data_IF_323463785381
#
_entry.id   IF_323463785381
#
_cell.length_a   1.000
_cell.length_b   1.000
_cell.length_c   1.000
_cell.angle_alpha   90.00
_cell.angle_beta   90.00
_cell.angle_gamma   90.00
#
_symmetry.space_group_name_H-M   'P 1'
#
loop_
_entity.id
_entity.type
_entity.pdbx_description
1 polymer ?
#
# COMPACT_ATOMS: atom_id res chain seq x y z
N UNK A 1 34.02 -6.67 8.04
CA UNK A 1 32.85 -6.16 7.75
C UNK A 1 32.15 -7.04 6.22
N UNK A 2 30.77 -6.76 6.13
CA UNK A 2 30.12 -7.41 4.84
C UNK A 2 29.89 -6.48 3.88
N UNK A 3 30.79 -6.77 2.76
CA UNK A 3 31.30 -5.98 1.71
C UNK A 3 29.35 -6.04 1.06
N UNK A 4 28.92 -4.60 1.43
CA UNK A 4 27.66 -4.40 0.43
C UNK A 4 27.91 -3.94 -1.05
N UNK A 5 27.34 -4.81 -1.74
CA UNK A 5 27.42 -4.70 -3.45
C UNK A 5 25.89 -3.77 -3.17
N UNK A 6 25.68 -2.43 -3.92
CA UNK A 6 25.25 -1.78 -4.23
C UNK A 6 25.44 -1.52 -5.79
N UNK A 7 24.36 -2.10 -6.39
CA UNK A 7 24.06 -2.09 -7.46
C UNK A 7 22.72 -0.86 -7.87
N UNK A 8 22.82 -0.09 -8.87
CA UNK A 8 21.77 0.88 -9.39
C UNK A 8 21.44 1.09 -11.30
N UNK A 9 20.77 0.96 -11.84
CA UNK A 9 20.65 1.01 -13.41
C UNK A 9 19.15 2.10 -13.13
N UNK A 10 19.66 2.71 -14.72
CA UNK A 10 18.99 4.17 -15.30
C UNK A 10 18.81 3.48 -16.92
N UNK A 11 17.03 3.45 -16.87
CA UNK A 11 16.77 2.90 -18.50
C UNK A 11 16.56 4.35 -18.93
N UNK A 12 17.45 4.39 -20.29
CA UNK A 12 17.41 5.80 -20.92
C UNK A 12 16.59 5.44 -21.93
N UNK A 13 15.33 5.46 -21.94
CA UNK A 13 14.13 4.91 -23.51
C UNK A 13 14.12 6.24 -24.08
N UNK A 14 14.48 5.59 -25.11
CA UNK A 14 13.32 7.28 -26.35
C UNK A 14 12.26 6.73 -26.07
N UNK A 15 11.47 7.65 -24.90
CA UNK A 15 9.80 7.62 -24.07
C UNK A 15 9.00 7.35 -25.45
N UNK A 16 8.24 6.18 -24.92
CA UNK A 16 7.08 5.78 -25.72
C UNK A 16 6.60 5.30 -24.41
N UNK A 17 5.28 5.56 -23.37
CA UNK A 17 5.17 5.77 -22.31
C UNK A 17 3.95 4.54 -21.92
N UNK A 18 4.41 3.85 -20.56
CA UNK A 18 3.61 3.47 -19.36
C UNK A 18 4.24 3.00 -17.82
N UNK A 19 3.20 3.24 -17.24
CA UNK A 19 3.06 3.46 -15.66
C UNK A 19 2.47 2.04 -15.07
N UNK A 20 2.97 1.25 -14.17
CA UNK A 20 2.25 0.26 -13.41
C UNK A 20 1.82 0.52 -11.94
N UNK A 21 0.11 0.39 -11.29
CA UNK A 21 0.03 1.16 -10.69
C UNK A 21 -0.65 -0.17 -10.26
N UNK A 22 -1.09 0.08 -8.22
CA UNK A 22 -1.49 -0.93 -7.19
C UNK A 22 -2.29 -0.02 -6.73
N UNK A 23 -3.59 -0.81 -7.02
CA UNK A 23 -4.91 0.04 -6.32
C UNK A 23 -5.42 -0.62 -5.30
N UNK A 24 -5.93 -0.47 -4.37
CA UNK A 24 -6.37 -1.22 -2.89
C UNK A 24 -7.78 -0.63 -2.45
N UNK A 25 -8.55 -0.61 -1.73
CA UNK A 25 -9.30 -0.05 -0.42
C UNK A 25 -8.84 -0.63 0.59
N UNK A 26 -9.03 0.15 1.47
CA UNK A 26 -8.59 0.51 3.19
C UNK A 26 -9.47 0.55 3.52
N UNK A 27 -9.66 0.26 4.91
CA UNK A 27 -10.91 0.65 5.89
C UNK A 27 -9.92 0.77 7.51
N UNK A 28 -10.50 1.97 8.03
CA UNK A 28 -9.90 2.30 9.33
C UNK A 28 -10.32 1.68 10.28
N UNK A 29 -10.98 0.89 10.18
CA UNK A 29 -11.57 -0.23 11.53
C UNK A 29 -12.49 -1.54 10.65
N UNK A 30 -12.61 -2.37 11.03
CA UNK A 30 -12.91 -3.89 10.93
C UNK A 30 -14.40 -3.58 10.29
N UNK A 31 -14.58 -4.24 8.86
CA UNK A 31 -15.71 -3.79 8.06
C UNK A 31 -16.72 -5.60 8.42
N UNK A 32 -16.73 -5.60 9.60
CA UNK A 32 -17.81 -6.36 9.84
C UNK A 32 -19.10 -6.45 11.51
N UNK A 33 -20.22 -6.55 10.96
CA UNK A 33 -21.19 -6.84 11.62
C UNK A 33 -21.94 -7.50 11.86
N UNK A 34 -22.37 -8.27 12.58
CA UNK A 34 -23.08 -9.60 13.39
C UNK A 34 -24.55 -8.79 13.95
N UNK A 35 -25.68 -9.58 13.71
CA UNK A 35 -26.75 -9.44 14.41
C UNK A 35 -27.70 -9.85 14.76
N UNK A 36 -28.51 -10.53 15.64
CA UNK A 36 -29.47 -11.59 15.74
C UNK A 36 -30.68 -11.14 14.81
N UNK A 37 -31.74 -12.55 14.40
CA UNK A 37 -32.75 -12.28 13.73
C UNK A 37 -33.58 -12.17 14.19
N UNK A 38 -34.71 -10.80 13.50
CA UNK A 38 -36.02 -10.26 14.49
C UNK A 38 -35.99 -9.62 15.95
N UNK A 39 -34.57 -9.31 15.89
CA UNK A 39 -34.21 -8.20 17.11
C UNK A 39 -33.62 -7.21 16.47
N UNK A 40 -33.40 -6.07 17.01
CA UNK A 40 -32.72 -5.04 16.85
C UNK A 40 -30.97 -5.13 17.24
N UNK A 41 -31.02 -6.26 17.55
CA UNK A 41 -29.55 -6.44 18.15
C UNK A 41 -28.48 -6.01 17.27
N UNK A 42 -27.17 -5.23 17.29
CA UNK A 42 -26.16 -5.61 16.12
C UNK A 42 -24.81 -4.89 17.10
N UNK A 43 -23.94 -5.57 16.38
CA UNK A 43 -22.53 -5.89 17.32
C UNK A 43 -21.25 -5.43 16.18
N UNK A 44 -20.72 -4.36 15.85
CA UNK A 44 -20.94 -3.23 16.63
C UNK A 44 -22.13 -2.67 16.22
N UNK A 45 -22.95 -2.01 16.62
CA UNK A 45 -23.31 -1.04 16.31
C UNK A 45 -23.62 0.38 15.79
N UNK A 46 -23.41 0.99 14.41
CA UNK A 46 -22.82 1.62 14.19
C UNK A 46 -23.39 2.70 14.06
N UNK A 47 -24.97 2.65 14.17
CA UNK A 47 -25.77 3.75 13.93
C UNK A 47 -25.84 4.51 15.08
N UNK A 48 -25.64 3.89 16.34
CA UNK A 48 -25.39 4.33 17.72
C UNK A 48 -23.67 4.80 18.47
N UNK A 49 -22.66 4.11 17.27
CA UNK A 49 -21.12 4.83 17.45
C UNK A 49 -20.89 5.90 17.57
N UNK A 50 -20.07 6.57 18.28
CA UNK A 50 -19.49 7.56 18.02
C UNK A 50 -19.00 7.75 16.66
N UNK A 51 -19.15 9.33 16.02
CA UNK A 51 -18.38 9.17 14.74
C UNK A 51 -16.90 9.08 14.44
N UNK A 52 -16.09 9.19 15.24
CA UNK A 52 -14.78 9.43 15.37
C UNK A 52 -14.58 7.42 15.37
N UNK A 53 -14.99 6.71 15.61
CA UNK A 53 -14.97 5.06 15.72
C UNK A 53 -15.46 4.39 14.43
N UNK A 54 -16.35 4.73 13.82
CA UNK A 54 -17.47 4.71 12.42
C UNK A 54 -16.07 4.16 11.78
N UNK A 55 -16.17 2.98 10.96
CA UNK A 55 -15.50 2.75 9.84
C UNK A 55 -15.28 3.77 8.81
N UNK A 56 -14.07 4.19 8.14
CA UNK A 56 -14.05 4.82 7.12
C UNK A 56 -13.45 3.93 5.96
N UNK A 57 -13.28 3.86 4.95
CA UNK A 57 -13.43 2.85 3.19
C UNK A 57 -12.92 4.04 2.29
N UNK A 58 -11.76 4.02 2.00
CA UNK A 58 -10.82 4.95 1.20
C UNK A 58 -10.43 4.16 0.79
N UNK A 59 -9.94 4.81 -1.05
CA UNK A 59 -9.01 4.53 -1.71
C UNK A 59 -7.61 4.82 -1.77
N UNK A 60 -6.26 3.86 -1.93
CA UNK A 60 -5.09 4.09 -2.09
C UNK A 60 -4.72 3.30 -3.31
N UNK A 61 -3.91 4.14 -4.27
CA UNK A 61 -3.31 4.02 -5.98
C UNK A 61 -1.61 4.26 -5.35
N UNK A 62 -1.39 3.37 -5.47
CA UNK A 62 0.20 3.16 -5.31
C UNK A 62 0.77 3.36 -6.86
N UNK A 63 1.56 4.20 -7.70
CA UNK A 63 2.83 4.17 -8.39
C UNK A 63 4.01 3.84 -7.84
N UNK A 64 4.48 2.61 -9.28
CA UNK A 64 5.75 2.11 -9.00
C UNK A 64 6.75 3.13 -9.46
N UNK A 65 6.01 3.46 -10.44
CA UNK A 65 7.01 4.42 -11.26
C UNK A 65 7.43 5.72 -10.39
N UNK A 66 6.45 6.38 -9.95
CA UNK A 66 6.87 7.75 -9.01
C UNK A 66 7.05 7.89 -7.33
N UNK A 67 6.89 5.84 -7.39
CA UNK A 67 7.36 5.30 -6.11
C UNK A 67 6.54 6.53 -4.71
N UNK A 68 5.01 6.68 -4.80
CA UNK A 68 4.18 7.63 -4.14
C UNK A 68 2.64 7.06 -4.28
N UNK A 69 1.96 7.32 -2.89
CA UNK A 69 0.43 7.33 -2.94
C UNK A 69 -0.09 8.29 -4.19
N UNK A 70 -0.47 8.13 -5.39
CA UNK A 70 -1.19 8.78 -6.20
C UNK A 70 -2.95 9.28 -5.39
N UNK A 71 -3.12 10.75 -5.44
CA UNK A 71 -4.77 11.27 -5.46
C UNK A 71 -5.73 10.14 -6.42
N UNK A 72 -6.54 9.70 -5.21
CA UNK A 72 -7.81 9.01 -6.62
C UNK A 72 -8.74 10.37 -6.93
N UNK A 73 -9.05 10.67 -8.05
CA UNK A 73 -10.07 11.34 -8.78
C UNK A 73 -11.27 10.78 -9.35
N UNK A 74 -12.74 11.99 -9.50
CA UNK A 74 -13.50 11.52 -9.94
C UNK A 74 -14.11 9.70 -9.69
N UNK A 75 -14.16 9.71 -8.25
CA UNK A 75 -14.77 8.10 -7.69
C UNK A 75 -16.14 8.47 -8.05
N UNK A 76 -16.38 7.19 -8.23
CA UNK A 76 -17.51 6.64 -8.11
C UNK A 76 -17.87 5.10 -7.40
N UNK A 77 -18.91 5.42 -6.49
CA UNK A 77 -19.16 4.27 -5.42
C UNK A 77 -20.06 2.99 -6.20
N UNK A 78 -20.16 1.97 -5.95
CA UNK A 78 -21.17 1.23 -6.12
C UNK A 78 -20.42 0.07 -4.68
N UNK A 79 -22.10 -0.49 -4.31
CA UNK A 79 -22.64 -1.37 -3.21
C UNK A 79 -23.01 -2.87 -3.83
N UNK A 80 -23.17 -3.54 -3.50
CA UNK A 80 -22.88 -5.11 -4.43
C UNK A 80 -23.31 -4.99 -5.31
N UNK A 81 -22.55 -4.25 -6.32
CA UNK A 81 -22.53 -3.93 -8.03
C UNK A 81 -23.36 -2.92 -8.39
N UNK A 82 -24.08 -2.24 -7.67
CA UNK A 82 -24.93 -1.12 -7.76
C UNK A 82 -24.48 0.45 -6.98
N UNK A 83 -24.45 1.55 -8.80
CA UNK A 83 -24.06 2.59 -8.28
C UNK A 83 -24.48 2.80 -7.18
N UNK A 84 -23.81 4.13 -6.28
CA UNK A 84 -24.39 4.78 -5.21
C UNK A 84 -24.67 6.06 -5.46
N UNK A 85 -25.38 6.93 -4.99
CA UNK A 85 -26.21 8.05 -4.89
C UNK A 85 -25.56 8.73 -3.68
N UNK A 86 -24.93 9.98 -3.60
CA UNK A 86 -25.39 11.13 -2.64
C UNK A 86 -26.22 12.16 -2.41
N UNK A 87 -26.47 12.90 -1.64
CA UNK A 87 -27.60 13.85 -1.27
C UNK A 87 -26.04 14.99 -0.74
N UNK A 88 -26.71 16.08 -1.11
CA UNK A 88 -25.53 17.51 -0.77
C UNK A 88 -24.80 17.21 0.24
N UNK A 89 -25.33 16.87 1.69
CA UNK A 89 -24.35 16.46 2.80
C UNK A 89 -23.45 15.14 2.63
N UNK A 90 -23.47 14.49 1.47
CA UNK A 90 -22.71 13.27 1.29
C UNK A 90 -23.34 11.85 1.96
N UNK A 91 -25.12 12.09 1.93
CA UNK A 91 -25.53 11.09 2.76
C UNK A 91 -26.26 9.96 1.63
N UNK A 92 -25.88 8.53 1.60
CA UNK A 92 -26.29 8.12 0.63
C UNK A 92 -27.79 8.03 0.59
N UNK A 93 -28.25 7.62 -0.88
CA UNK A 93 -29.41 7.83 -0.95
C UNK A 93 -30.03 6.89 -2.27
N UNK A 94 -29.12 5.60 -2.66
CA UNK A 94 -29.12 4.45 -3.52
C UNK A 94 -27.95 3.93 -3.04
N UNK A 95 -28.12 2.67 -3.56
CA UNK A 95 -29.30 1.57 -3.05
C UNK A 95 -29.81 1.89 -1.95
N UNK A 96 -31.04 1.25 -1.89
CA UNK A 96 -31.69 1.06 -0.64
C UNK A 96 -30.74 0.47 0.53
N UNK A 97 -30.26 0.04 0.28
CA UNK A 97 -29.17 -1.02 1.38
C UNK A 97 -28.27 -0.70 2.37
N UNK A 98 -27.73 0.58 1.41
CA UNK A 98 -26.54 1.70 1.83
C UNK A 98 -27.32 2.75 2.02
N UNK A 99 -28.58 3.27 1.57
CA UNK A 99 -29.37 4.56 1.95
C UNK A 99 -29.48 4.91 3.27
N UNK A 100 -28.68 6.35 3.89
CA UNK A 100 -28.93 6.51 5.43
C UNK A 100 -27.79 5.77 5.89
N UNK A 101 -27.38 4.79 5.57
CA UNK A 101 -26.53 4.27 6.20
C UNK A 101 -25.25 4.41 6.02
N UNK A 102 -24.21 4.79 5.06
CA UNK A 102 -23.57 5.01 4.48
C UNK A 102 -22.80 6.76 4.12
N UNK A 103 -22.10 7.93 4.53
CA UNK A 103 -22.17 9.31 4.04
C UNK A 103 -20.60 8.93 3.49
N UNK A 104 -20.80 9.82 2.36
CA UNK A 104 -19.44 10.03 1.88
C UNK A 104 -18.76 11.55 2.11
N UNK A 105 -17.29 11.23 2.78
CA UNK A 105 -16.64 12.52 3.10
C UNK A 105 -15.38 12.27 2.23
N UNK A 106 -14.72 13.37 3.20
CA UNK A 106 -13.15 13.66 2.43
C UNK A 106 -12.25 13.08 3.38
N UNK A 107 -10.98 12.24 3.05
CA UNK A 107 -10.27 11.56 3.75
C UNK A 107 -8.95 11.27 2.83
N UNK A 108 -8.31 11.65 3.86
CA UNK A 108 -6.53 11.40 3.07
C UNK A 108 -6.71 12.12 1.54
N UNK A 109 -6.92 13.20 1.89
CA UNK A 109 -7.10 13.96 0.32
C UNK A 109 -7.69 13.52 -1.19
N UNK A 110 -8.77 12.05 -0.59
CA UNK A 110 -9.63 11.32 -1.73
C UNK A 110 -11.31 11.82 -0.66
N UNK A 111 -11.97 11.55 -2.26
CA UNK A 111 -13.82 10.89 -1.66
C UNK A 111 -13.48 9.49 -0.60
N UNK A 112 -13.86 9.58 0.51
CA UNK A 112 -14.47 8.06 1.08
C UNK A 112 -15.40 8.05 1.25
N UNK A 113 -15.68 6.84 2.62
CA UNK A 113 -17.05 6.26 2.49
C UNK A 113 -16.91 6.07 4.26
N UNK A 114 -17.69 6.71 4.93
CA UNK A 114 -18.30 6.42 6.59
C UNK A 114 -19.25 5.58 6.46
N UNK A 115 -19.50 4.60 7.12
CA UNK A 115 -19.85 3.69 7.76
C UNK A 115 -20.86 4.19 9.06
N UNK A 116 -22.18 4.90 8.79
CA UNK A 116 -23.14 5.48 9.96
C UNK A 116 -24.19 4.98 10.27
N UNK A 117 -24.52 3.66 9.94
CA UNK A 117 -25.83 2.95 10.29
C UNK A 117 -25.40 1.64 9.78
N UNK A 118 -26.47 0.54 10.38
CA UNK A 118 -26.34 -0.61 10.78
C UNK A 118 -26.62 -0.97 9.31
N UNK A 119 -25.72 -2.34 8.78
CA UNK A 119 -25.83 -2.77 7.45
C UNK A 119 -26.68 -4.35 7.55
N UNK A 120 -26.37 -4.97 8.32
CA UNK A 120 -27.49 -6.25 8.69
C UNK A 120 -28.73 -6.14 8.85
N UNK A 121 -29.24 -6.61 8.26
CA UNK A 121 -31.12 -7.02 8.83
C UNK A 121 -31.68 -8.09 8.35
N UNK A 122 -32.48 -8.43 9.18
CA UNK A 122 -33.47 -10.06 8.22
C UNK A 122 -33.08 -10.35 7.05
N UNK A 123 -33.27 -8.99 6.06
CA UNK A 123 -33.04 -9.49 4.75
C UNK A 123 -31.40 -8.76 4.22
N UNK A 124 -30.64 -8.61 5.15
CA UNK A 124 -29.52 -8.71 4.57
C UNK A 124 -28.59 -9.25 5.59
N UNK A 125 -28.22 -10.48 5.57
CA UNK A 125 -27.60 -11.46 5.93
C UNK A 125 -26.68 -11.91 5.63
N UNK A 126 -26.27 -11.58 4.84
CA UNK A 126 -24.87 -12.37 3.80
C UNK A 126 -23.89 -11.31 3.50
N UNK A 127 -22.56 -11.31 3.16
CA UNK A 127 -21.42 -10.51 3.30
C UNK A 127 -21.53 -9.41 1.78
N UNK A 128 -21.42 -8.29 1.96
CA UNK A 128 -21.51 -6.96 1.06
C UNK A 128 -20.38 -6.66 0.68
N UNK A 129 -20.54 -6.16 -0.72
CA UNK A 129 -19.03 -5.81 -1.33
C UNK A 129 -19.43 -4.39 -1.88
N UNK A 130 -18.33 -3.80 -1.46
CA UNK A 130 -18.42 -2.25 -1.42
C UNK A 130 -16.82 -2.17 -2.54
N UNK A 131 -17.32 -1.60 -3.91
CA UNK A 131 -16.22 -1.24 -5.17
C UNK A 131 -16.36 0.42 -5.20
N UNK A 132 -15.11 0.63 -5.97
CA UNK A 132 -14.53 2.09 -6.81
C UNK A 132 -14.50 1.99 -7.56
N UNK A 133 -14.78 2.83 -8.73
CA UNK A 133 -13.82 3.47 -9.61
C UNK A 133 -13.19 4.68 -9.56
N UNK A 134 -12.32 5.33 -10.44
CA UNK A 134 -11.73 6.46 -9.80
C UNK A 134 -10.45 6.88 -11.21
N UNK A 135 -9.73 7.85 -11.44
CA UNK A 135 -8.87 8.11 -12.26
C UNK A 135 -7.79 8.64 -11.48
N UNK A 136 -6.13 8.13 -11.50
CA UNK A 136 -5.34 8.64 -11.08
C UNK A 136 -4.29 9.51 -12.21
N UNK A 137 -3.56 10.56 -12.01
CA UNK A 137 -2.89 11.30 -13.02
C UNK A 137 -1.43 10.47 -12.60
N UNK A 138 -1.00 9.25 -13.75
CA UNK A 138 0.32 8.76 -13.76
C UNK A 138 1.09 8.85 -14.27
N UNK A 139 2.32 9.17 -14.21
CA UNK A 139 3.18 9.82 -15.49
C UNK A 139 2.58 10.57 -16.80
N UNK A 140 2.23 11.62 -16.05
CA UNK A 140 1.30 12.90 -17.33
C UNK A 140 0.40 12.33 -17.90
N UNK A 141 -0.28 10.99 -17.50
CA UNK A 141 -1.84 10.47 -18.42
C UNK A 141 -2.45 10.10 -17.04
N UNK A 142 -4.13 10.24 -17.55
CA UNK A 142 -4.70 10.28 -16.75
C UNK A 142 -5.44 8.54 -16.73
N UNK A 143 -5.00 6.96 -16.04
CA UNK A 143 -5.37 6.36 -15.76
C UNK A 143 -6.77 6.27 -14.64
N UNK A 144 -7.38 4.95 -15.57
CA UNK A 144 -8.65 4.32 -14.87
C UNK A 144 -8.25 3.54 -13.71
N UNK A 145 -8.63 3.37 -12.21
CA UNK A 145 -8.24 2.46 -11.25
C UNK A 145 -9.64 2.20 -10.79
N UNK A 146 -9.63 0.91 -10.25
CA UNK A 146 -10.62 0.23 -9.85
C UNK A 146 -10.10 -0.73 -8.09
N UNK A 147 -11.09 -1.02 -7.29
CA UNK A 147 -11.11 -2.25 -6.11
C UNK A 147 -12.01 -2.28 -5.20
N UNK A 148 -12.02 -3.33 -4.50
CA UNK A 148 -13.11 -3.60 -3.93
C UNK A 148 -12.79 -4.42 -2.53
N UNK A 149 -13.72 -4.71 -1.82
CA UNK A 149 -13.43 -4.64 -0.28
C UNK A 149 -14.91 -5.43 0.34
N UNK A 150 -14.86 -6.25 0.85
CA UNK A 150 -15.82 -7.59 1.54
C UNK A 150 -16.17 -6.61 2.98
N UNK A 151 -17.68 -6.06 3.09
CA UNK A 151 -18.13 -6.11 4.43
C UNK A 151 -18.69 -7.24 4.77
N UNK A 152 -18.39 -7.65 5.57
CA UNK A 152 -18.72 -9.05 6.78
C UNK A 152 -19.83 -8.73 7.05
N UNK A 153 -21.27 -9.45 7.01
CA UNK A 153 -22.28 -9.74 7.85
C UNK A 153 -22.67 -11.07 8.08
N UNK A 154 -22.67 -11.28 9.20
CA UNK A 154 -22.70 -12.80 9.86
C UNK A 154 -24.02 -12.71 11.19
N UNK A 155 -24.87 -13.39 11.07
CA UNK A 155 -25.70 -14.06 12.23
C UNK A 155 -25.01 -14.29 13.66
N UNK A 156 -25.39 -13.96 14.23
CA UNK A 156 -24.74 -13.76 15.65
C UNK A 156 -24.61 -15.60 16.37
N UNK A 157 -23.59 -16.54 16.51
CA UNK A 157 -23.49 -17.30 17.15
C UNK A 157 -22.93 -17.76 18.20
N UNK A 158 -22.62 -18.32 18.92
CA UNK A 158 -21.99 -19.04 20.37
C UNK A 158 -20.38 -19.63 19.50
N UNK A 159 -18.94 -18.84 20.23
CA UNK A 159 -18.04 -18.87 19.54
C UNK A 159 -17.81 -18.48 18.13
N UNK A 160 -18.31 -17.45 17.47
CA UNK A 160 -18.15 -17.05 16.36
C UNK A 160 -17.37 -15.50 16.82
N UNK A 161 -15.46 -16.24 16.52
CA UNK A 161 -14.49 -15.44 17.17
C UNK A 161 -14.07 -15.00 15.81
N UNK A 162 -13.94 -13.33 15.39
CA UNK A 162 -13.03 -13.34 14.02
C UNK A 162 -11.97 -12.38 14.86
N UNK A 163 -10.55 -12.56 14.02
CA UNK A 163 -9.62 -11.20 14.63
C UNK A 163 -9.26 -10.18 12.73
N UNK A 164 -9.03 -9.31 13.16
CA UNK A 164 -8.51 -8.38 12.70
C UNK A 164 -7.41 -8.03 13.11
N UNK A 165 -6.79 -7.39 12.39
CA UNK A 165 -4.97 -6.72 12.09
C UNK A 165 -5.28 -5.04 11.20
N UNK A 166 -5.48 -4.05 12.58
CA UNK A 166 -5.91 -2.81 11.83
C UNK A 166 -4.25 -1.94 11.84
N UNK A 167 -4.00 -0.96 10.81
CA UNK A 167 -2.84 -0.22 11.03
C UNK A 167 -3.01 0.81 10.41
N UNK A 168 -2.71 2.03 10.70
CA UNK A 168 -2.57 2.98 9.95
C UNK A 168 -2.02 3.09 8.83
N UNK A 169 -1.15 2.63 8.49
CA UNK A 169 -0.34 2.56 7.12
C UNK A 169 -0.07 1.12 7.44
N UNK A 170 0.18 0.52 5.79
CA UNK A 170 1.25 -0.86 5.38
C UNK A 170 2.68 -0.71 4.89
N UNK A 171 3.05 0.35 4.15
CA UNK A 171 4.43 0.39 3.76
C UNK A 171 4.81 1.58 4.93
N UNK A 172 6.27 1.48 5.71
CA UNK A 172 7.26 2.06 6.22
C UNK A 172 7.59 3.15 4.97
N UNK A 173 7.81 4.14 4.84
CA UNK A 173 8.35 4.97 4.27
C UNK A 173 8.86 6.31 4.86
N UNK A 174 9.45 7.45 3.59
CA UNK A 174 10.47 7.85 4.52
C UNK A 174 11.40 8.20 5.84
N UNK A 175 10.89 9.34 6.47
CA UNK A 175 11.76 8.97 7.80
C UNK A 175 10.63 8.19 8.85
N UNK A 176 9.62 7.54 8.42
CA UNK A 176 8.97 6.65 9.32
C UNK A 176 10.24 5.39 9.81
N UNK A 177 9.58 5.01 11.16
CA UNK A 177 10.84 3.70 11.58
C UNK A 177 10.24 2.48 12.29
N UNK A 178 8.38 2.68 12.32
CA UNK A 178 7.55 1.87 12.92
C UNK A 178 6.06 1.71 12.26
N UNK A 179 5.79 0.78 12.12
CA UNK A 179 3.89 0.82 11.55
C UNK A 179 3.74 0.12 12.88
N UNK A 180 2.63 0.86 13.50
CA UNK A 180 1.79 -0.01 14.54
C UNK A 180 0.35 -0.78 14.53
N UNK A 181 0.32 -1.64 14.37
CA UNK A 181 -0.26 -2.96 13.99
C UNK A 181 -1.52 -2.80 14.93
N UNK A 182 -2.65 -3.44 15.36
CA UNK A 182 -3.45 -3.07 16.28
C UNK A 182 -4.67 -4.58 16.32
N UNK A 183 -4.42 -5.58 16.97
CA UNK A 183 -5.24 -6.91 16.32
C UNK A 183 -6.92 -5.98 17.38
N UNK A 184 -7.29 -6.70 17.13
CA UNK A 184 -9.06 -6.90 17.93
C UNK A 184 -9.36 -7.82 17.57
N UNK A 185 -9.43 -9.12 18.82
CA UNK A 185 -10.41 -9.92 18.60
C UNK A 185 -11.79 -9.80 19.01
N UNK A 186 -12.85 -10.01 18.06
CA UNK A 186 -14.29 -9.88 17.91
C UNK A 186 -14.98 -11.51 18.30
N UNK A 187 -15.82 -11.53 19.09
CA UNK A 187 -16.97 -12.70 19.64
C UNK A 187 -18.36 -12.48 18.98
N UNK A 188 -19.02 -13.07 18.49
CA UNK A 188 -20.26 -12.40 18.51
C UNK A 188 -20.36 -10.92 18.06
N UNK A 189 -19.43 -10.34 16.79
CA UNK A 189 -19.69 -8.75 16.67
C UNK A 189 -19.00 -7.58 17.85
N UNK A 190 -19.10 -8.38 19.50
CA UNK A 190 -18.60 -7.83 20.28
C UNK A 190 -16.91 -7.94 20.45
N UNK A 191 -16.17 -6.73 20.87
CA UNK A 191 -14.72 -7.02 21.07
C UNK A 191 -14.71 -7.73 21.99
N UNK A 192 -13.88 -8.77 22.25
CA UNK A 192 -13.45 -9.33 23.12
C UNK A 192 -12.21 -8.61 23.88
N UNK A 193 -12.17 -7.78 25.07
CA UNK A 193 -10.94 -6.96 25.68
C UNK A 193 -10.52 -7.52 27.22
N UNK A 194 -11.19 -8.51 27.27
CA UNK A 194 -10.68 -9.28 28.83
C UNK A 194 -10.78 -11.02 28.11
N UNK A 195 -9.52 -11.51 29.09
CA UNK A 195 -9.37 -12.61 28.86
C UNK A 195 -8.30 -13.35 27.56
N UNK A 196 -8.43 -12.18 26.51
CA UNK A 196 -7.33 -12.80 25.71
C UNK A 196 -6.17 -12.33 25.27
N UNK A 197 -5.52 -12.77 25.23
CA UNK A 197 -3.90 -12.80 24.72
C UNK A 197 -3.58 -12.55 22.98
N UNK A 198 -2.34 -12.24 22.75
CA UNK A 198 -2.31 -11.60 21.37
C UNK A 198 -0.95 -12.65 21.42
N UNK A 199 -0.32 -13.32 19.80
CA UNK A 199 0.66 -13.53 19.93
C UNK A 199 1.16 -12.94 18.02
N UNK A 200 2.24 -12.40 18.07
CA UNK A 200 2.56 -12.35 16.27
C UNK A 200 4.12 -12.79 16.07
N UNK A 201 3.62 -13.59 15.15
CA UNK A 201 4.34 -14.35 13.93
C UNK A 201 4.86 -14.30 13.08
N UNK A 202 5.73 -14.43 12.00
CA UNK A 202 5.93 -14.08 10.60
C UNK A 202 5.16 -15.29 10.08
N UNK A 203 5.34 -15.83 8.72
CA UNK A 203 4.81 -16.87 7.91
C UNK A 203 4.89 -18.35 8.24
N UNK A 204 7.00 -17.91 8.76
CA UNK A 204 6.92 -18.98 8.92
C UNK A 204 7.41 -20.05 10.57
N UNK A 205 6.04 -18.95 11.15
CA UNK A 205 5.68 -19.37 12.61
C UNK A 205 6.71 -18.65 14.30
N UNK A 206 7.88 -18.39 13.20
CA UNK A 206 8.82 -17.34 14.10
C UNK A 206 8.38 -16.41 14.92
N UNK A 207 8.38 -16.44 16.32
CA UNK A 207 7.55 -15.12 16.87
C UNK A 207 8.05 -13.89 17.04
N UNK A 208 7.36 -13.14 16.17
CA UNK A 208 8.04 -11.77 16.43
C UNK A 208 7.76 -10.67 17.83
N UNK A 209 6.64 -11.21 18.60
CA UNK A 209 6.05 -11.07 19.75
C UNK A 209 5.51 -11.51 20.44
N UNK A 210 5.73 -12.29 21.90
CA UNK A 210 5.34 -13.30 22.66
C UNK A 210 4.17 -12.77 22.86
N UNK A 211 3.42 -14.10 23.13
CA UNK A 211 1.85 -13.90 23.87
C UNK A 211 1.80 -13.22 25.11
N UNK A 212 1.13 -11.75 24.78
CA UNK A 212 0.60 -11.14 26.00
C UNK A 212 -1.20 -10.08 25.79
N UNK A 213 -1.58 -9.83 26.52
CA UNK A 213 -2.84 -9.10 26.61
C UNK A 213 -2.56 -7.63 25.49
N UNK A 214 -1.78 -6.92 25.00
CA UNK A 214 -1.58 -6.23 24.40
C UNK A 214 -1.97 -6.57 23.54
N UNK A 215 -2.83 -5.61 22.68
CA UNK A 215 -3.36 -6.12 21.48
C UNK A 215 -2.28 -5.30 20.17
N UNK A 216 -1.13 -4.67 20.57
CA UNK A 216 -0.35 -3.88 19.59
C UNK A 216 0.45 -4.07 19.54
N UNK A 217 1.37 -4.17 18.45
CA UNK A 217 2.79 -5.07 17.91
C UNK A 217 3.27 -3.58 17.08
N UNK A 218 4.42 -3.64 17.12
CA UNK A 218 5.22 -2.35 16.19
C UNK A 218 6.10 -3.23 15.75
N UNK A 219 5.28 -3.00 13.78
CA UNK A 219 6.65 -3.46 13.56
C UNK A 219 7.67 -2.37 12.60
N UNK A 220 8.90 -3.20 13.36
CA UNK A 220 9.97 -1.65 12.53
C UNK A 220 10.50 -2.38 11.38
N UNK A 221 11.21 -1.48 11.03
CA UNK A 221 12.03 -1.10 9.81
C UNK A 221 13.02 -2.59 9.49
N UNK A 222 13.49 -3.07 10.35
CA UNK A 222 14.66 -3.99 10.48
C UNK A 222 14.24 -5.30 10.59
N UNK A 223 12.57 -5.42 10.78
CA UNK A 223 12.03 -6.75 10.77
C UNK A 223 11.97 -7.12 9.34
N UNK A 224 11.46 -6.07 8.51
CA UNK A 224 10.93 -6.13 6.78
C UNK A 224 12.42 -5.94 6.13
N UNK A 225 12.32 -7.13 5.23
CA UNK A 225 13.60 -7.34 4.66
C UNK A 225 12.64 -7.42 2.93
N UNK A 226 12.29 -6.39 2.50
CA UNK A 226 11.02 -5.76 1.50
C UNK A 226 10.29 -6.03 1.44
N UNK A 227 9.36 -7.06 2.36
CA UNK A 227 8.18 -7.44 2.94
C UNK A 227 8.04 -8.79 3.74
N UNK A 228 6.91 -8.50 4.59
CA UNK A 228 6.78 -9.12 5.49
C UNK A 228 5.40 -9.74 6.07
N UNK A 229 4.58 -10.87 5.76
CA UNK A 229 4.06 -11.35 6.71
C UNK A 229 3.96 -11.88 8.03
N UNK A 230 2.95 -10.62 8.50
CA UNK A 230 2.65 -10.81 10.16
C UNK A 230 1.52 -11.53 9.86
N UNK A 231 1.68 -13.06 10.75
CA UNK A 231 0.41 -13.62 11.15
C UNK A 231 0.57 -13.23 12.61
N UNK A 232 -0.84 -12.79 13.36
CA UNK A 232 -1.45 -12.68 14.60
C UNK A 232 -2.36 -14.09 15.34
N UNK A 233 -2.47 -14.62 16.07
CA UNK A 233 -2.87 -15.62 17.00
C UNK A 233 -3.46 -14.73 18.29
N UNK A 234 -5.02 -14.99 18.05
CA UNK A 234 -5.48 -14.77 19.37
C UNK A 234 -5.72 -16.01 20.05
N UNK A 235 -5.79 -15.75 21.55
CA UNK A 235 -5.73 -16.82 22.65
C UNK A 235 -6.66 -16.45 23.49
N UNK A 236 -7.67 -17.65 23.80
CA UNK A 236 -8.10 -17.42 25.06
C UNK A 236 -8.07 -19.19 25.62
N UNK A 237 -7.43 -18.47 27.21
CA UNK A 237 -6.64 -19.50 28.07
C UNK A 237 -5.79 -19.93 27.10
N UNK A 238 -5.56 -21.73 27.13
CA UNK A 238 -4.62 -21.84 26.04
C UNK A 238 -4.58 -22.14 24.57
N UNK A 239 -6.37 -22.23 23.86
CA UNK A 239 -6.53 -22.28 22.71
C UNK A 239 -6.59 -21.11 21.83
N UNK A 240 -6.24 -21.43 20.52
CA UNK A 240 -6.21 -20.31 19.58
C UNK A 240 -6.99 -20.23 18.88
N UNK A 241 -8.17 -19.72 19.51
CA UNK A 241 -9.58 -19.01 19.05
C UNK A 241 -9.72 -18.25 17.32
N UNK A 242 -8.82 -17.60 17.07
CA UNK A 242 -8.80 -17.10 15.61
C UNK A 242 -7.30 -16.72 15.31
N UNK A 243 -7.37 -16.78 14.33
CA UNK A 243 -5.95 -16.44 13.47
C UNK A 243 -6.41 -15.08 12.55
N UNK A 244 -5.32 -14.35 12.22
CA UNK A 244 -5.28 -13.11 11.07
C UNK A 244 -4.42 -12.90 10.28
N UNK A 245 -3.89 -12.96 9.04
CA UNK A 245 -2.41 -12.41 8.73
C UNK A 245 -2.49 -10.69 8.19
N UNK A 246 -1.05 -10.33 8.15
CA UNK A 246 -1.57 -8.92 7.30
C UNK A 246 0.03 -8.55 6.81
N UNK A 247 0.61 -8.31 5.37
CA UNK A 247 1.14 -7.80 4.47
C UNK A 247 1.61 -6.26 4.93
N UNK A 248 2.96 -6.33 5.09
CA UNK A 248 4.10 -4.95 5.59
C UNK A 248 5.10 -5.25 4.58
N UNK A 249 5.17 -3.23 3.91
CA UNK A 249 6.40 -3.47 3.21
C UNK A 249 7.64 -2.12 4.00
N UNK A 250 9.05 -2.42 3.61
CA UNK A 250 9.66 -1.80 3.87
C UNK A 250 10.02 -1.28 2.06
N UNK A 251 9.62 -0.07 1.62
CA UNK A 251 9.96 0.81 0.26
C UNK A 251 11.42 1.20 0.57
N UNK A 252 12.66 0.97 1.59
CA UNK A 252 13.57 1.64 1.15
C UNK A 252 14.69 1.13 1.58
N UNK A 253 16.04 0.63 0.57
CA UNK A 253 17.06 0.50 0.93
C UNK A 253 17.95 1.13 1.60
N UNK A 254 18.65 0.76 2.36
CA UNK A 254 19.37 2.31 2.85
C UNK A 254 20.83 2.61 1.63
N UNK A 255 21.24 2.77 0.88
CA UNK A 255 21.28 3.17 -0.24
C UNK A 255 21.43 2.98 -1.87
N UNK A 256 20.45 4.15 -1.88
CA UNK A 256 20.46 4.26 -3.78
C UNK A 256 21.53 4.83 -4.74
N UNK A 257 21.84 4.42 -6.05
CA UNK A 257 21.83 5.45 -7.02
C UNK A 257 21.16 5.97 -7.70
N UNK A 258 21.07 7.22 -7.45
CA UNK A 258 20.64 8.40 -8.29
C UNK A 258 21.21 8.82 -9.19
N UNK A 259 20.40 9.04 -9.98
CA UNK A 259 20.66 10.25 -11.39
C UNK A 259 19.98 11.48 -11.10
N UNK A 260 20.74 12.34 -11.79
CA UNK A 260 20.65 13.78 -11.63
C UNK A 260 19.03 14.41 -12.56
N UNK A 261 19.36 13.11 -13.32
CA UNK A 261 18.04 13.31 -14.68
C UNK A 261 16.61 12.43 -14.12
N UNK A 262 17.00 11.15 -13.11
CA UNK A 262 15.83 10.62 -12.77
C UNK A 262 16.41 9.14 -13.09
N UNK A 263 15.78 7.96 -13.34
CA UNK A 263 16.39 6.56 -13.05
C UNK A 263 15.81 6.17 -14.60
N UNK A 264 14.94 7.06 -15.25
CA UNK A 264 13.97 6.50 -16.47
C UNK A 264 13.59 8.16 -17.02
N UNK A 265 14.74 7.96 -18.01
CA UNK A 265 14.75 9.48 -19.03
C UNK A 265 14.78 9.43 -20.32
N UNK A 266 13.67 10.56 -20.85
CA UNK A 266 13.81 10.42 -22.05
C UNK A 266 14.16 11.62 -22.87
N UNK A 267 15.40 11.35 -23.69
CA UNK A 267 16.47 11.83 -24.14
C UNK A 267 15.58 12.24 -25.65
N UNK A 268 16.19 13.77 -26.39
CA UNK A 268 15.45 14.35 -27.40
C UNK A 268 16.52 13.16 -28.10
N UNK A 269 16.49 13.29 -29.76
CA UNK A 269 17.44 12.55 -30.34
C UNK A 269 18.21 13.95 -30.82
N UNK A 270 18.05 14.93 -30.91
CA UNK A 270 19.72 15.58 -30.84
C UNK A 270 20.16 16.32 -29.57
N UNK A 271 20.08 15.51 -28.61
CA UNK A 271 20.23 16.55 -27.11
C UNK A 271 21.92 15.58 -26.57
N UNK A 272 22.75 16.49 -26.38
CA UNK A 272 23.73 15.49 -25.88
C UNK A 272 23.97 15.61 -24.33
N UNK A 273 23.37 14.61 -23.48
CA UNK A 273 22.94 14.59 -22.35
C UNK A 273 23.76 13.69 -21.20
N UNK A 274 24.53 14.65 -20.41
CA UNK A 274 25.77 13.99 -18.98
C UNK A 274 24.41 13.67 -17.79
N UNK A 275 24.41 11.91 -17.24
CA UNK A 275 23.84 11.80 -16.44
C UNK A 275 24.53 11.66 -15.26
N UNK A 276 24.49 12.45 -14.28
CA UNK A 276 25.40 12.35 -13.38
C UNK A 276 24.83 11.35 -11.90
N UNK A 277 25.74 10.72 -11.49
CA UNK A 277 25.41 9.40 -10.26
C UNK A 277 26.04 9.86 -9.30
N UNK A 278 24.94 9.73 -8.16
CA UNK A 278 25.17 10.09 -6.75
C UNK A 278 24.86 8.63 -5.90
N UNK A 279 25.82 8.43 -5.10
CA UNK A 279 25.26 7.07 -4.06
C UNK A 279 24.88 8.06 -3.09
N UNK A 280 23.21 7.82 -2.50
CA UNK A 280 22.39 8.47 -1.38
C UNK A 280 22.19 7.77 -0.25
N UNK A 281 22.62 7.88 0.66
CA UNK A 281 21.85 7.66 2.19
C UNK A 281 20.68 7.71 2.22
N UNK A 282 19.54 7.02 1.91
CA UNK A 282 18.28 7.33 2.05
C UNK A 282 17.89 7.64 3.52
N UNK A 283 18.74 7.12 4.31
CA UNK A 283 18.12 7.47 5.73
C UNK A 283 18.86 8.82 5.74
N UNK A 284 19.74 9.58 5.42
CA UNK A 284 19.80 10.96 5.98
C UNK A 284 19.98 11.79 5.22
N UNK A 285 19.42 11.56 3.82
CA UNK A 285 19.15 12.05 2.59
C UNK A 285 20.81 12.83 2.16
N UNK A 286 21.66 12.48 2.75
CA UNK A 286 23.27 12.65 2.67
C UNK A 286 23.96 11.94 0.94
N UNK A 287 24.45 12.65 0.60
CA UNK A 287 25.50 12.32 -0.59
C UNK A 287 26.59 11.74 0.07
N UNK A 288 27.12 10.26 -0.12
CA UNK A 288 28.49 9.59 -0.14
C UNK A 288 29.18 10.17 -0.98
N UNK A 289 30.64 10.60 -0.14
CA UNK A 289 31.72 11.08 -1.10
C UNK A 289 32.78 10.24 -1.23
N UNK A 290 33.40 10.44 -2.27
CA UNK A 290 34.57 9.32 -2.72
C UNK A 290 34.04 8.11 -3.25
N UNK A 291 33.19 7.96 -4.06
CA UNK A 291 32.32 6.98 -4.78
C UNK A 291 32.81 6.84 -5.60
N UNK A 292 33.21 5.43 -6.39
CA UNK A 292 33.70 5.22 -7.71
C UNK A 292 32.81 3.99 -8.19
N UNK A 293 32.12 4.39 -9.26
CA UNK A 293 30.87 3.48 -9.87
C UNK A 293 31.77 2.57 -10.75
N UNK A 294 31.40 1.45 -10.96
CA UNK A 294 31.74 0.99 -12.46
C UNK A 294 30.34 1.12 -13.09
N UNK A 295 30.57 1.78 -14.12
CA UNK A 295 29.57 1.94 -15.17
C UNK A 295 29.60 1.19 -15.92
N UNK A 296 28.63 0.84 -16.34
CA UNK A 296 28.11 0.11 -18.22
C UNK A 296 27.28 0.47 -18.76
N UNK A 297 27.21 0.36 -20.13
CA UNK A 297 26.05 1.10 -20.50
C UNK A 297 25.57 -0.22 -21.85
N UNK A 298 24.62 -0.53 -21.66
CA UNK A 298 23.60 -1.79 -22.82
C UNK A 298 22.84 -1.18 -23.75
N UNK A 299 22.91 -1.63 -24.94
CA UNK A 299 21.40 -1.32 -25.96
C UNK A 299 20.73 -2.30 -25.28
N UNK A 300 19.48 -1.67 -24.66
CA UNK A 300 18.65 -2.34 -23.85
C UNK A 300 17.53 -3.73 -24.83
N UNK A 301 17.52 -3.57 -26.30
CA UNK A 301 16.43 -4.91 -26.84
C UNK A 301 17.70 -5.78 -26.70
N UNK A 302 18.90 -5.53 -26.46
CA UNK A 302 19.97 -7.32 -26.88
C UNK A 302 20.89 -7.53 -25.84
N UNK A 303 20.94 -6.64 -24.57
CA UNK A 303 21.95 -6.55 -24.04
C UNK A 303 23.34 -6.62 -24.29
N UNK A 304 23.63 -6.23 -25.75
CA UNK A 304 25.42 -5.64 -26.08
C UNK A 304 25.62 -4.48 -25.52
N UNK A 305 26.63 -4.77 -24.77
CA UNK A 305 27.91 -3.66 -24.24
C UNK A 305 27.90 -2.62 -25.22
N UNK A 306 27.51 -1.30 -24.82
CA UNK A 306 27.78 -0.35 -25.95
C UNK A 306 28.96 0.36 -25.35
N UNK A 307 29.28 0.55 -23.81
CA UNK A 307 30.02 1.59 -22.93
C UNK A 307 31.14 2.21 -23.92
N UNK A 308 31.80 1.23 -24.48
CA UNK A 308 32.96 2.05 -25.36
C UNK A 308 32.44 3.01 -26.06
N UNK A 309 31.08 3.10 -26.68
CA UNK A 309 30.68 4.04 -27.89
C UNK A 309 30.29 5.58 -26.84
N UNK A 310 30.22 5.62 -25.69
CA UNK A 310 30.08 6.45 -25.12
C UNK A 310 31.12 7.14 -24.07
N UNK A 311 31.21 8.18 -23.65
CA UNK A 311 31.73 9.08 -22.78
C UNK A 311 31.49 8.58 -20.90
N UNK A 312 32.51 8.22 -20.24
CA UNK A 312 32.20 8.11 -18.95
C UNK A 312 33.71 8.62 -18.27
N UNK A 313 32.89 9.23 -16.92
CA UNK A 313 33.84 9.51 -15.49
C UNK A 313 33.77 8.28 -14.39
N UNK A 314 33.95 8.55 -13.30
CA UNK A 314 33.49 7.72 -12.25
C UNK A 314 32.41 7.74 -11.62
N UNK A 315 31.81 8.89 -11.96
CA UNK A 315 30.74 8.87 -11.48
C UNK A 315 29.32 9.63 -12.77
N UNK A 316 29.66 10.01 -13.75
CA UNK A 316 29.04 10.68 -14.74
C UNK A 316 29.05 9.11 -16.02
N UNK A 317 28.55 9.44 -17.01
CA UNK A 317 28.04 9.03 -18.25
C UNK A 317 27.27 10.08 -19.25
N UNK A 318 27.94 9.92 -20.55
CA UNK A 318 27.33 11.39 -21.18
C UNK A 318 27.01 10.34 -22.68
N UNK A 319 25.89 10.41 -22.62
CA UNK A 319 25.06 9.96 -24.24
C UNK A 319 24.42 10.82 -24.88
N UNK A 320 25.03 10.97 -26.81
CA UNK A 320 25.16 12.04 -27.30
C UNK A 320 23.40 11.31 -28.16
N UNK A 321 22.99 12.79 -28.66
CA UNK A 321 21.52 12.53 -28.87
C UNK A 321 21.87 11.02 -30.68
N UNK A 322 23.18 11.34 -31.26
CA UNK A 322 23.29 10.07 -32.27
C UNK A 322 23.02 9.07 -31.72
N UNK A 323 23.59 8.55 -30.39
CA UNK A 323 23.63 7.29 -29.38
C UNK A 323 22.32 6.70 -28.92
N UNK A 324 21.42 7.58 -28.91
CA UNK A 324 20.47 7.38 -28.33
C UNK A 324 19.16 7.03 -29.38
N UNK A 325 19.46 8.39 -30.54
CA UNK A 325 18.83 7.77 -32.37
C UNK A 325 19.12 6.61 -32.04
N UNK A 326 19.96 5.96 -32.57
CA UNK A 326 20.58 4.55 -32.65
C UNK A 326 20.30 3.59 -31.95
N UNK A 327 20.37 3.95 -30.84
CA UNK A 327 20.26 2.47 -30.09
C UNK A 327 18.60 2.37 -29.38
N UNK A 328 17.57 3.23 -29.84
CA UNK A 328 16.17 3.63 -29.44
C UNK A 328 16.00 3.63 -27.34
N UNK A 329 16.92 2.57 -26.96
CA UNK A 329 16.50 2.40 -25.61
C UNK A 329 18.23 1.89 -24.98
N UNK A 330 18.45 2.38 -24.24
CA UNK A 330 19.93 2.32 -23.20
C UNK A 330 19.94 2.10 -21.81
N UNK A 331 20.50 1.18 -21.39
CA UNK A 331 20.27 0.85 -19.76
C UNK A 331 21.79 1.16 -19.28
N UNK A 332 22.37 2.28 -18.82
CA UNK A 332 23.28 2.44 -18.06
C UNK A 332 23.01 1.81 -16.12
N UNK A 333 23.95 0.62 -16.73
CA UNK A 333 24.15 -0.14 -14.98
C UNK A 333 25.39 0.88 -14.60
N UNK A 334 25.08 0.85 -12.92
CA UNK A 334 26.43 1.50 -12.00
C UNK A 334 26.07 0.51 -10.89
N UNK A 335 27.29 0.45 -10.53
CA UNK A 335 27.52 -0.32 -9.64
C UNK A 335 28.84 0.06 -8.90
N UNK A 336 28.30 -0.29 -7.23
CA UNK A 336 29.53 0.45 -6.21
C UNK A 336 29.47 -0.35 -4.99
N UNK A 337 30.52 -0.43 -4.08
CA UNK A 337 30.74 -1.22 -3.19
C UNK A 337 30.61 -0.37 -1.87
N UNK A 338 30.19 -0.67 -1.06
CA UNK A 338 29.68 -0.01 0.36
C UNK A 338 30.31 -0.79 1.68
#
# INVERSE_FOLDING_TARGET
MATTNVTGGIVINLLQNGDSLTTTLNATAPLYQTFKKGTTDFVPNWATMPDAQRPVIFPRSYSAMEAAVLAVTNIAWRYNGVAMTFDASGLCTAPDIAAGKVRQIDYNGAKALRIIGNVASDTNNDSDTISFTGKVNASGQQVDVSAEITLLVEEASANLYRLFLNMPDDVIDGDETSLTMTAALYNMGAQVSTGVQYEFLNLAGTVLRAKNASPTFNVTRAMIDSELMVVCKAWIGNDVVAQEQRQVWDSIDPYTIVCDKGSNVRQGPYDDVTYNLSLVNVRTGSTVSGVVFEIKAFRNSDKVDITSQLTKTNTSITVTGAKILEHKSIYIEAKTTV
#
